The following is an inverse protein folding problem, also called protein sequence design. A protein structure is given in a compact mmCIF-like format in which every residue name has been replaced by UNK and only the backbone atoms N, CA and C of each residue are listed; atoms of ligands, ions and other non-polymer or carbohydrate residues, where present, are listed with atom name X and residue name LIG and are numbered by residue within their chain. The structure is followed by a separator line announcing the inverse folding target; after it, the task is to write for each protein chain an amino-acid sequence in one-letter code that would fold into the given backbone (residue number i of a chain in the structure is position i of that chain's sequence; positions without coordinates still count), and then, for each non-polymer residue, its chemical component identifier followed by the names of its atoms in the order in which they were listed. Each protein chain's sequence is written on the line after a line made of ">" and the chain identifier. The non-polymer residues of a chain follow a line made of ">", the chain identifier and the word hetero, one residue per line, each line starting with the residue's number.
data_IF_991520947256
#
_entry.id   IF_991520947256
#
_cell.length_a   1.000
_cell.length_b   1.000
_cell.length_c   1.000
_cell.angle_alpha   90.00
_cell.angle_beta   90.00
_cell.angle_gamma   90.00
#
_symmetry.space_group_name_H-M   'P 1'
#
loop_
_entity.id
_entity.type
_entity.pdbx_description
1 polymer ?
#
# COMPACT_ATOMS: atom_id res chain seq x y z
N UNK A 1 -9.53 -20.04 40.69
CA UNK A 1 -8.39 -19.50 39.89
C UNK A 1 -8.92 -19.87 38.26
N UNK A 2 -9.60 -18.57 37.21
CA UNK A 2 -10.19 -19.01 36.25
C UNK A 2 -8.80 -18.97 35.35
N UNK A 3 -8.57 -19.71 34.60
CA UNK A 3 -7.66 -20.03 33.71
C UNK A 3 -7.78 -19.33 32.12
N UNK A 4 -7.69 -17.82 32.32
CA UNK A 4 -8.01 -17.53 30.79
C UNK A 4 -6.89 -17.78 29.68
N UNK A 5 -7.14 -18.87 29.13
CA UNK A 5 -6.75 -19.48 28.12
C UNK A 5 -6.48 -18.64 27.37
N UNK A 6 -5.83 -18.02 26.61
CA UNK A 6 -5.29 -17.66 25.59
C UNK A 6 -5.51 -18.06 24.39
N UNK A 7 -6.21 -17.61 23.76
CA UNK A 7 -7.36 -17.40 22.38
C UNK A 7 -5.93 -16.37 21.76
N UNK A 8 -5.58 -16.89 21.62
CA UNK A 8 -4.85 -16.47 20.41
C UNK A 8 -5.40 -16.78 18.94
N UNK A 9 -6.48 -15.99 18.69
CA UNK A 9 -7.41 -15.66 17.29
C UNK A 9 -5.65 -15.80 16.34
N UNK A 10 -5.40 -16.78 15.92
CA UNK A 10 -4.35 -17.10 14.48
C UNK A 10 -5.51 -16.21 13.91
N UNK A 11 -5.08 -14.88 13.85
CA UNK A 11 -6.24 -14.02 12.64
C UNK A 11 -4.81 -14.20 11.27
N UNK A 12 -5.39 -15.19 10.13
CA UNK A 12 -4.32 -15.21 9.06
C UNK A 12 -3.85 -13.58 8.83
N UNK A 13 -2.79 -13.24 8.64
CA UNK A 13 -2.14 -12.48 8.08
C UNK A 13 -2.59 -12.38 6.58
N UNK A 14 -2.93 -11.80 5.62
CA UNK A 14 -2.92 -12.05 4.10
C UNK A 14 -3.40 -10.81 3.67
N UNK A 15 -3.16 -11.25 2.34
CA UNK A 15 -4.06 -10.13 1.26
C UNK A 15 -5.49 -10.50 1.24
N UNK A 16 -6.31 -9.94 1.03
CA UNK A 16 -7.78 -9.71 0.76
C UNK A 16 -7.78 -8.64 -0.44
N UNK A 17 -8.33 -9.40 -2.02
CA UNK A 17 -9.26 -8.42 -2.65
C UNK A 17 -10.64 -8.96 -2.83
N UNK A 18 -11.52 -7.76 -2.56
CA UNK A 18 -12.59 -8.15 -2.68
C UNK A 18 -13.41 -8.09 -4.36
N UNK A 19 -14.24 -9.06 -4.07
CA UNK A 19 -14.98 -9.34 -5.36
C UNK A 19 -15.35 -8.25 -6.17
N UNK A 20 -15.02 -8.51 -7.33
CA UNK A 20 -15.67 -6.89 -8.49
C UNK A 20 -17.27 -6.98 -8.50
N UNK A 21 -18.11 -7.33 -7.81
CA UNK A 21 -19.63 -7.49 -7.72
C UNK A 21 -20.22 -7.47 -8.92
N UNK A 22 -19.72 -7.64 -9.88
CA UNK A 22 -20.10 -7.84 -11.48
C UNK A 22 -20.33 -6.49 -12.03
N UNK A 23 -18.87 -5.87 -11.27
CA UNK A 23 -18.56 -4.07 -12.20
C UNK A 23 -18.04 -4.50 -13.03
N UNK A 24 -17.37 -3.69 -13.25
CA UNK A 24 -15.95 -3.16 -14.29
C UNK A 24 -14.58 -4.26 -14.07
N UNK A 25 -13.93 -4.67 -15.34
CA UNK A 25 -12.87 -5.34 -14.88
C UNK A 25 -11.28 -4.32 -15.10
N UNK A 26 -10.75 -4.32 -14.06
CA UNK A 26 -10.08 -2.90 -14.32
C UNK A 26 -8.35 -3.94 -14.62
N UNK A 27 -7.83 -3.46 -15.77
CA UNK A 27 -6.45 -3.34 -16.04
C UNK A 27 -5.57 -2.60 -15.59
N UNK A 28 -4.57 -2.27 -16.39
CA UNK A 28 -3.55 -1.78 -15.46
C UNK A 28 -4.14 -0.16 -16.18
N UNK A 29 -4.61 0.68 -15.55
CA UNK A 29 -4.72 1.99 -15.58
C UNK A 29 -4.40 2.55 -14.32
N UNK A 30 -3.29 3.59 -14.22
CA UNK A 30 -2.33 4.26 -14.06
C UNK A 30 -2.67 5.72 -14.44
N UNK A 31 -3.66 6.23 -13.61
CA UNK A 31 -3.82 7.80 -13.77
C UNK A 31 -2.69 8.63 -13.30
N UNK A 32 -2.34 7.82 -12.07
CA UNK A 32 -1.41 8.66 -11.62
C UNK A 32 0.06 8.82 -12.32
N UNK A 33 0.65 7.78 -13.04
CA UNK A 33 2.10 7.65 -13.65
C UNK A 33 1.66 8.50 -14.78
N UNK A 34 0.04 8.69 -15.13
CA UNK A 34 0.45 9.56 -16.66
C UNK A 34 0.29 11.44 -16.18
N UNK A 35 0.14 11.23 -15.02
CA UNK A 35 0.05 12.83 -14.04
C UNK A 35 1.40 13.35 -13.32
N UNK A 36 2.21 12.08 -13.26
CA UNK A 36 3.60 11.95 -12.84
C UNK A 36 4.60 11.89 -13.83
N UNK A 37 3.96 12.08 -14.89
CA UNK A 37 5.53 11.65 -16.14
C UNK A 37 6.26 12.61 -16.20
N UNK A 38 8.15 12.01 -15.97
CA UNK A 38 8.93 12.85 -16.23
C UNK A 38 9.74 12.78 -14.64
N UNK A 39 8.85 12.93 -13.40
CA UNK A 39 10.01 12.83 -12.31
C UNK A 39 8.62 12.29 -11.28
N UNK A 40 8.41 10.82 -10.92
CA UNK A 40 7.85 10.33 -10.31
C UNK A 40 8.16 10.32 -8.81
N UNK A 41 9.91 10.44 -8.64
CA UNK A 41 10.44 10.23 -7.30
C UNK A 41 10.18 11.62 -6.93
N UNK A 42 10.03 12.65 -7.49
CA UNK A 42 10.07 13.96 -6.97
C UNK A 42 9.09 14.40 -6.72
N UNK A 43 7.72 13.70 -7.23
CA UNK A 43 6.46 14.27 -6.65
C UNK A 43 6.35 13.13 -5.86
N UNK A 44 6.68 11.99 -5.38
CA UNK A 44 6.56 11.15 -4.48
C UNK A 44 6.49 12.02 -3.13
N UNK A 45 8.28 12.39 -3.17
CA UNK A 45 8.28 13.09 -1.85
C UNK A 45 8.09 14.18 -1.67
N UNK A 46 7.88 14.81 -2.29
CA UNK A 46 6.85 16.83 -2.36
C UNK A 46 5.91 15.89 -2.02
N UNK A 47 5.06 15.07 -2.02
CA UNK A 47 3.45 15.03 -1.50
C UNK A 47 3.70 14.03 -0.20
N UNK A 48 4.78 13.52 0.09
CA UNK A 48 4.73 12.96 1.16
C UNK A 48 5.73 13.98 2.35
N UNK A 49 6.34 14.87 1.74
CA UNK A 49 6.88 15.91 2.96
C UNK A 49 5.44 16.76 3.01
N UNK A 50 4.96 16.83 2.52
CA UNK A 50 3.95 18.22 2.37
C UNK A 50 2.80 17.72 3.37
N UNK A 51 2.63 16.66 3.29
CA UNK A 51 1.67 15.72 4.02
C UNK A 51 2.16 15.27 5.58
N UNK A 52 3.37 15.61 5.90
CA UNK A 52 4.47 15.12 7.21
C UNK A 52 4.01 16.65 7.83
N UNK A 53 4.20 17.54 6.70
CA UNK A 53 3.87 19.21 7.28
C UNK A 53 2.70 19.40 7.68
N UNK A 54 1.38 19.16 7.06
CA UNK A 54 0.36 19.06 7.16
C UNK A 54 0.33 18.44 8.54
N UNK A 55 0.71 17.81 9.03
CA UNK A 55 0.12 16.62 9.88
C UNK A 55 1.25 16.78 11.37
N UNK A 56 2.30 18.15 11.32
CA UNK A 56 3.45 18.24 12.08
C UNK A 56 2.59 18.38 13.28
N UNK A 57 3.10 17.98 14.67
CA UNK A 57 2.37 17.54 15.94
C UNK A 57 3.00 19.19 17.12
N UNK A 58 4.40 19.36 17.02
CA UNK A 58 4.51 20.11 17.65
C UNK A 58 5.50 21.32 16.97
N UNK A 59 5.31 22.56 17.30
CA UNK A 59 6.31 23.32 16.23
C UNK A 59 7.62 23.70 17.15
N UNK A 60 8.04 23.19 18.29
CA UNK A 60 9.01 23.33 19.60
C UNK A 60 9.93 22.61 18.58
N UNK A 61 9.47 21.41 18.18
CA UNK A 61 10.38 20.21 17.59
C UNK A 61 10.85 20.51 15.99
N UNK A 62 11.97 20.70 15.47
CA UNK A 62 11.70 20.00 13.61
C UNK A 62 11.30 18.63 13.44
N UNK A 63 9.80 18.86 12.13
CA UNK A 63 9.97 17.88 11.51
C UNK A 63 10.88 17.61 10.89
N UNK A 64 10.85 15.99 11.60
CA UNK A 64 11.76 14.83 10.64
C UNK A 64 11.18 14.09 9.82
N UNK A 65 11.46 13.94 8.49
CA UNK A 65 11.27 12.89 7.27
C UNK A 65 12.41 12.16 7.04
N UNK A 66 12.70 10.54 7.48
CA UNK A 66 13.62 10.30 6.44
C UNK A 66 13.32 9.51 5.31
N UNK A 67 14.26 9.18 4.50
CA UNK A 67 14.37 8.02 3.23
C UNK A 67 15.27 7.30 3.62
N UNK A 68 15.07 5.91 2.94
CA UNK A 68 15.87 4.77 3.67
C UNK A 68 15.91 3.93 2.50
N UNK A 69 16.62 3.55 1.69
CA UNK A 69 16.51 2.25 0.59
C UNK A 69 17.13 1.15 1.03
N UNK A 70 16.35 0.27 1.40
CA UNK A 70 16.57 -0.88 2.20
C UNK A 70 16.66 -2.04 1.25
N UNK A 71 17.49 -3.12 1.02
CA UNK A 71 17.52 -4.32 0.36
C UNK A 71 17.41 -5.40 1.06
N UNK A 72 16.31 -6.21 0.75
CA UNK A 72 15.47 -7.25 1.66
C UNK A 72 15.65 -8.27 1.22
N UNK A 73 15.55 -9.48 1.44
CA UNK A 73 15.66 -10.95 1.23
C UNK A 73 13.82 -10.71 0.69
N UNK A 74 13.74 -11.55 -0.21
CA UNK A 74 12.07 -10.64 -1.05
C UNK A 74 11.08 -11.81 -0.13
N UNK A 75 11.42 -13.35 0.83
CA UNK A 75 10.95 -14.11 1.84
C UNK A 75 10.61 -13.31 2.56
N UNK A 76 11.12 -12.29 3.36
CA UNK A 76 10.75 -11.79 5.22
C UNK A 76 10.29 -10.92 4.55
N UNK A 77 9.80 -9.95 3.43
CA UNK A 77 8.91 -9.11 3.54
C UNK A 77 7.37 -9.68 3.47
N UNK A 78 6.36 -8.71 4.36
CA UNK A 78 4.85 -9.38 4.57
C UNK A 78 4.36 -9.71 3.54
N UNK A 79 3.38 -10.64 2.75
CA UNK A 79 2.39 -10.88 2.47
C UNK A 79 3.53 -11.09 0.81
N UNK A 80 4.59 -11.51 0.24
CA UNK A 80 5.14 -11.58 -0.81
C UNK A 80 4.86 -12.84 -1.23
N UNK A 81 4.68 -14.20 -0.53
CA UNK A 81 4.47 -15.11 -1.05
C UNK A 81 2.82 -15.26 -1.66
N UNK A 82 2.20 -15.06 -1.21
CA UNK A 82 0.34 -14.45 -1.49
C UNK A 82 0.34 -13.37 -2.80
N UNK A 83 1.19 -12.66 -2.81
CA UNK A 83 1.38 -11.47 -3.76
C UNK A 83 1.89 -12.44 -4.79
N UNK A 84 2.64 -13.11 -5.10
CA UNK A 84 3.11 -14.07 -5.76
C UNK A 84 2.30 -15.03 -6.33
N UNK A 85 1.17 -15.55 -5.85
CA UNK A 85 0.15 -16.46 -5.93
C UNK A 85 -0.71 -15.63 -6.62
N UNK A 86 -0.94 -14.29 -6.47
CA UNK A 86 -2.42 -13.43 -6.60
C UNK A 86 -1.40 -12.79 -8.35
N UNK A 87 -0.64 -12.72 -8.62
CA UNK A 87 0.45 -12.06 -9.59
C UNK A 87 0.10 -12.96 -10.59
N UNK A 88 0.19 -14.87 -10.28
CA UNK A 88 -0.13 -15.41 -11.06
C UNK A 88 -1.44 -15.58 -11.33
N UNK A 89 -2.14 -15.47 -11.05
CA UNK A 89 -3.76 -15.35 -11.35
C UNK A 89 -3.69 -14.23 -12.02
N UNK A 90 -3.33 -13.29 -11.98
CA UNK A 90 -3.11 -12.24 -13.12
C UNK A 90 -2.78 -12.34 -14.06
N UNK A 91 -1.87 -13.11 -14.11
CA UNK A 91 -0.97 -13.53 -15.43
C UNK A 91 -2.29 -14.18 -16.41
N UNK A 92 -2.43 -15.62 -15.36
CA UNK A 92 -3.01 -16.33 -16.30
C UNK A 92 -4.56 -16.02 -17.01
N UNK A 93 -5.01 -14.66 -16.36
CA UNK A 93 -6.38 -13.87 -16.67
C UNK A 93 -6.13 -13.02 -17.76
N UNK A 94 -4.88 -12.52 -17.91
CA UNK A 94 -4.45 -11.38 -18.80
C UNK A 94 -4.01 -12.02 -19.97
N UNK A 95 -2.83 -12.63 -19.56
CA UNK A 95 -2.43 -13.90 -21.13
C UNK A 95 -3.50 -14.24 -22.75
N UNK A 96 -4.69 -14.17 -22.33
CA UNK A 96 -6.07 -14.30 -23.06
C UNK A 96 -6.35 -13.17 -23.59
N UNK A 97 -6.13 -12.00 -22.94
CA UNK A 97 -6.84 -10.56 -23.27
C UNK A 97 -5.63 -10.00 -24.11
N UNK A 98 -6.22 -9.20 -24.63
CA UNK A 98 -5.71 -8.04 -25.87
C UNK A 98 -4.57 -7.08 -25.27
N UNK A 99 -4.64 -7.08 -23.78
CA UNK A 99 -3.77 -5.51 -23.21
C UNK A 99 -2.26 -5.70 -22.91
N UNK A 100 -1.66 -5.54 -23.67
CA UNK A 100 -0.43 -5.41 -23.75
C UNK A 100 -0.06 -4.99 -22.35
N UNK A 101 -0.05 -3.47 -21.99
CA UNK A 101 0.27 -2.66 -21.14
C UNK A 101 0.35 -3.57 -19.77
N UNK A 102 -0.97 -3.94 -19.53
CA UNK A 102 -1.66 -4.87 -18.27
C UNK A 102 -0.73 -6.15 -18.18
N UNK A 103 -0.04 -6.99 -19.40
CA UNK A 103 0.30 -8.13 -19.07
C UNK A 103 2.28 -7.61 -18.79
N UNK A 104 2.41 -6.46 -19.38
CA UNK A 104 3.81 -6.27 -18.93
C UNK A 104 3.99 -5.70 -17.60
N UNK A 105 2.83 -5.13 -17.52
CA UNK A 105 2.84 -4.84 -15.94
C UNK A 105 3.04 -5.72 -14.44
N UNK A 106 2.07 -6.72 -15.32
CA UNK A 106 2.09 -7.98 -14.15
C UNK A 106 3.26 -8.94 -14.32
N UNK A 107 3.89 -9.11 -15.64
CA UNK A 107 5.25 -9.77 -15.91
C UNK A 107 6.13 -8.79 -15.17
N UNK A 108 6.63 -7.47 -15.19
CA UNK A 108 7.29 -6.81 -14.56
C UNK A 108 7.23 -6.76 -12.95
N UNK A 109 6.27 -7.39 -12.54
CA UNK A 109 5.50 -7.33 -10.88
C UNK A 109 6.10 -8.48 -10.34
N UNK A 110 5.85 -9.92 -11.43
CA UNK A 110 6.17 -11.24 -11.29
C UNK A 110 7.59 -11.51 -10.92
N UNK A 111 8.51 -10.76 -11.80
CA UNK A 111 10.09 -11.19 -11.89
C UNK A 111 10.44 -9.95 -10.40
N UNK A 112 9.74 -9.37 -10.24
CA UNK A 112 10.36 -8.43 -8.87
C UNK A 112 10.18 -9.33 -7.63
N UNK A 113 8.87 -10.42 -7.57
CA UNK A 113 8.80 -11.15 -6.44
C UNK A 113 9.56 -12.07 -6.45
N UNK A 114 9.60 -12.52 -7.71
CA UNK A 114 10.47 -13.94 -8.06
C UNK A 114 11.94 -13.86 -7.75
N UNK A 115 12.43 -12.55 -7.49
CA UNK A 115 13.91 -11.91 -6.72
C UNK A 115 14.42 -12.85 -5.25
N UNK A 116 15.54 -13.24 -4.93
CA UNK A 116 15.99 -13.52 -4.05
C UNK A 116 15.38 -11.99 -2.99
N UNK A 117 15.88 -10.93 -3.60
CA UNK A 117 16.08 -9.98 -2.66
C UNK A 117 15.42 -9.12 -3.58
N UNK A 118 14.69 -7.48 -2.15
CA UNK A 118 13.48 -6.72 -2.92
C UNK A 118 14.34 -5.41 -2.50
N UNK A 119 14.15 -4.26 -3.42
CA UNK A 119 13.97 -2.95 -2.92
C UNK A 119 13.06 -2.45 -2.37
N UNK A 120 13.08 -1.98 -1.08
CA UNK A 120 12.11 -0.88 -0.13
C UNK A 120 12.80 0.47 0.05
N UNK A 121 11.61 1.21 -0.70
CA UNK A 121 11.97 2.49 0.04
C UNK A 121 10.99 2.55 1.14
N UNK A 122 11.70 2.65 2.50
CA UNK A 122 11.24 3.12 3.73
C UNK A 122 11.22 4.94 3.64
N UNK A 123 9.88 5.12 3.75
CA UNK A 123 9.84 6.56 4.05
C UNK A 123 9.06 7.05 5.79
N UNK A 124 9.70 7.42 6.82
CA UNK A 124 9.27 7.58 7.83
C UNK A 124 9.20 9.20 8.28
N UNK A 125 8.03 9.60 8.97
CA UNK A 125 8.16 10.45 9.64
C UNK A 125 8.00 10.75 11.12
N UNK A 126 8.39 12.22 11.78
CA UNK A 126 8.70 12.45 13.18
C UNK A 126 8.20 13.33 13.77
N UNK A 127 7.89 13.67 15.07
CA UNK A 127 7.31 15.00 14.85
C UNK A 127 5.83 14.74 14.57
N UNK A 128 4.83 14.06 14.17
CA UNK A 128 3.86 14.59 13.59
C UNK A 128 2.48 13.68 14.54
N UNK A 129 1.39 13.78 14.27
CA UNK A 129 0.15 13.38 15.25
C UNK A 129 -0.05 11.75 14.47
N UNK A 130 0.67 11.27 13.63
CA UNK A 130 0.50 10.37 12.99
C UNK A 130 -1.30 10.08 12.46
N UNK A 131 -1.16 8.59 11.88
CA UNK A 131 -2.49 8.32 10.93
C UNK A 131 -3.16 8.27 11.99
N UNK A 132 -4.37 8.88 12.47
CA UNK A 132 -5.69 8.81 13.40
C UNK A 132 -6.78 7.86 13.01
N UNK A 133 -7.10 7.08 13.97
CA UNK A 133 -8.52 6.51 13.32
C UNK A 133 -8.88 5.01 12.44
N UNK A 134 -7.05 4.26 12.90
CA UNK A 134 -7.06 2.97 12.19
C UNK A 134 -8.31 2.13 12.61
N UNK A 135 -9.04 2.03 13.58
CA UNK A 135 -9.92 1.16 14.50
C UNK A 135 -11.04 1.50 14.66
N UNK A 136 -11.50 2.83 14.56
CA UNK A 136 -12.14 4.25 14.90
C UNK A 136 -13.44 3.21 13.07
N UNK A 137 -14.85 3.50 14.43
CA UNK A 137 -16.10 3.31 13.30
C UNK A 137 -16.41 3.91 12.48
N UNK A 138 -16.25 5.45 12.45
CA UNK A 138 -16.08 6.42 12.28
C UNK A 138 -15.38 6.42 10.18
N UNK A 139 -16.85 6.54 9.48
CA UNK A 139 -16.24 6.18 7.86
C UNK A 139 -15.13 7.22 7.66
N UNK A 140 -14.68 8.82 8.37
CA UNK A 140 -13.81 9.26 7.58
C UNK A 140 -12.72 9.81 9.08
N UNK A 141 -11.78 9.48 8.55
CA UNK A 141 -10.68 9.38 9.41
C UNK A 141 -9.22 9.76 9.13
N UNK A 142 -7.88 10.16 9.32
CA UNK A 142 -6.87 10.71 8.46
C UNK A 142 -6.50 9.20 8.21
N UNK A 143 -6.60 7.89 8.82
CA UNK A 143 -6.25 6.44 8.71
C UNK A 143 -6.76 6.54 6.87
N UNK A 144 -8.11 6.04 7.60
CA UNK A 144 -8.91 5.57 6.29
C UNK A 144 -9.01 6.51 5.18
N UNK A 145 -9.05 7.58 5.14
CA UNK A 145 -8.19 8.33 4.05
C UNK A 145 -7.59 8.29 3.43
N UNK A 146 -5.90 7.80 3.79
CA UNK A 146 -4.95 7.89 3.48
C UNK A 146 -4.87 6.21 2.69
N UNK A 147 -5.11 5.19 3.68
CA UNK A 147 -4.94 3.39 3.16
C UNK A 147 -5.96 3.22 2.82
N UNK A 148 -7.56 3.09 3.11
CA UNK A 148 -8.42 2.65 2.51
C UNK A 148 -9.19 3.53 1.45
N UNK A 149 -8.78 4.98 1.38
CA UNK A 149 -9.40 5.93 0.25
C UNK A 149 -9.29 5.31 -1.28
N UNK A 150 -9.98 5.80 -2.32
CA UNK A 150 -9.44 5.13 -3.67
C UNK A 150 -8.59 6.17 -3.95
N UNK A 151 -7.41 5.66 -4.06
CA UNK A 151 -6.03 6.44 -4.40
C UNK A 151 -6.33 6.78 -5.90
N UNK A 152 -7.35 6.59 -6.39
CA UNK A 152 -7.53 6.46 -8.18
C UNK A 152 -8.52 7.36 -8.43
N UNK A 153 -9.91 7.42 -7.38
CA UNK A 153 -11.16 8.68 -7.68
C UNK A 153 -10.94 9.45 -8.02
N UNK A 154 -10.75 9.80 -9.59
CA UNK A 154 -11.02 11.11 -9.49
C UNK A 154 -12.61 11.77 -9.75
N UNK A 155 -13.07 12.05 -8.58
CA UNK A 155 -14.53 12.95 -8.76
C UNK A 155 -14.10 14.13 -9.50
N UNK A 156 -15.12 14.22 -10.49
CA UNK A 156 -14.83 15.04 -11.75
C UNK A 156 -15.31 16.56 -11.21
N UNK A 157 -16.14 16.57 -9.64
CA UNK A 157 -16.50 17.67 -9.52
C UNK A 157 -16.68 17.82 -8.21
N UNK A 158 -15.64 18.68 -7.59
CA UNK A 158 -15.34 19.40 -7.08
C UNK A 158 -14.31 20.54 -7.14
N UNK A 159 -14.44 22.09 -7.36
CA UNK A 159 -13.92 23.12 -7.73
C UNK A 159 -12.84 24.04 -6.48
N UNK A 160 -13.25 23.02 -5.19
CA UNK A 160 -12.80 23.67 -3.80
C UNK A 160 -11.70 22.90 -3.00
N UNK A 161 -11.20 21.65 -3.34
CA UNK A 161 -10.07 20.83 -2.63
C UNK A 161 -9.13 20.57 -3.49
N UNK A 162 -8.32 21.40 -4.33
CA UNK A 162 -7.99 20.61 -6.10
C UNK A 162 -7.03 19.69 -5.79
N UNK A 163 -6.72 19.11 -4.87
CA UNK A 163 -5.26 18.19 -4.62
C UNK A 163 -5.43 16.93 -4.35
N UNK A 164 -5.86 16.66 -3.37
CA UNK A 164 -6.59 15.36 -1.87
C UNK A 164 -6.36 14.36 -2.46
N UNK A 165 -6.49 13.85 -3.84
CA UNK A 165 -6.82 12.80 -4.36
C UNK A 165 -6.03 12.11 -5.03
N UNK A 166 -4.95 12.73 -5.83
CA UNK A 166 -4.03 12.87 -7.04
C UNK A 166 -2.86 12.27 -5.87
N UNK A 167 -2.47 12.99 -4.89
CA UNK A 167 -0.94 13.05 -3.91
C UNK A 167 -0.65 11.47 -3.52
N UNK A 168 -2.36 10.83 -3.07
CA UNK A 168 -2.00 9.91 -2.36
C UNK A 168 -1.82 8.57 -3.60
N UNK A 169 -1.81 8.68 -4.67
CA UNK A 169 -1.43 7.94 -5.84
C UNK A 169 0.34 7.89 -5.76
N UNK A 170 0.91 8.75 -5.47
CA UNK A 170 2.27 9.03 -5.54
C UNK A 170 3.28 7.99 -5.55
N UNK A 171 3.25 6.95 -4.02
CA UNK A 171 4.07 6.52 -3.52
C UNK A 171 3.33 5.11 -3.96
N UNK A 172 2.68 4.90 -4.33
CA UNK A 172 2.49 3.80 -5.68
C UNK A 172 3.08 3.90 -6.84
N UNK A 173 2.99 4.75 -7.72
CA UNK A 173 3.85 5.05 -8.97
C UNK A 173 5.41 4.84 -8.69
N UNK A 174 5.56 4.70 -7.64
CA UNK A 174 7.80 4.21 -7.56
C UNK A 174 7.68 2.96 -7.17
N UNK A 175 6.78 2.01 -7.25
CA UNK A 175 6.31 0.68 -6.73
C UNK A 175 6.40 0.02 -7.99
N UNK A 176 7.14 -1.12 -8.16
CA UNK A 176 6.73 -2.09 -9.46
C UNK A 176 6.15 -3.33 -9.28
N UNK A 177 5.23 -2.94 -8.14
CA UNK A 177 4.26 -3.89 -7.38
C UNK A 177 3.06 -2.78 -7.09
N UNK A 178 3.08 -1.61 -7.40
CA UNK A 178 2.21 -0.75 -6.71
C UNK A 178 1.84 -1.15 -5.53
N UNK A 179 2.62 -1.04 -4.87
CA UNK A 179 2.33 -1.42 -3.51
C UNK A 179 2.72 -0.85 -2.18
N UNK A 180 2.49 -0.07 -0.91
CA UNK A 180 2.59 0.33 -0.07
C UNK A 180 1.95 -0.02 1.29
N UNK A 181 3.00 -0.20 2.04
CA UNK A 181 2.56 -0.64 3.23
C UNK A 181 2.68 0.43 4.77
N UNK A 182 1.79 0.93 5.53
CA UNK A 182 1.92 2.23 6.01
C UNK A 182 1.26 1.81 7.29
N UNK A 183 1.96 2.20 8.25
CA UNK A 183 2.60 2.04 9.69
C UNK A 183 2.48 2.99 10.55
N UNK A 184 2.03 3.61 11.62
CA UNK A 184 1.42 4.50 12.29
C UNK A 184 1.56 4.02 13.77
N UNK A 185 2.31 5.02 14.67
CA UNK A 185 2.18 5.25 15.89
C UNK A 185 1.84 6.90 16.27
N UNK A 186 0.46 7.17 15.96
CA UNK A 186 -0.40 7.74 16.54
C UNK A 186 -0.24 8.79 17.63
N UNK A 187 -0.45 9.92 18.20
CA UNK A 187 -0.58 10.74 18.98
C UNK A 187 -1.39 10.32 20.31
N UNK A 188 -2.12 9.43 20.04
CA UNK A 188 -3.06 9.38 20.59
C UNK A 188 -2.51 7.22 21.84
N UNK A 189 -1.30 7.13 20.92
CA UNK A 189 -0.82 5.98 21.58
C UNK A 189 -1.26 5.13 20.89
N UNK A 190 -1.63 4.69 19.58
CA UNK A 190 -2.55 3.97 19.02
C UNK A 190 -1.35 3.39 17.94
N UNK A 191 -0.88 2.04 17.45
CA UNK A 191 -0.20 1.93 16.59
C UNK A 191 -1.08 1.09 15.82
N UNK A 192 -1.23 0.52 14.51
CA UNK A 192 -1.59 0.16 13.42
C UNK A 192 -0.85 0.04 11.58
N UNK A 193 -1.18 -1.09 11.40
CA UNK A 193 -0.28 -1.47 10.02
C UNK A 193 -1.00 -1.97 8.91
N UNK A 194 -0.99 -1.95 7.92
CA UNK A 194 -1.87 -1.85 6.84
C UNK A 194 -1.55 -2.40 5.44
N UNK A 195 -0.84 -3.20 4.77
CA UNK A 195 -0.76 -2.62 3.21
C UNK A 195 -1.96 -2.78 2.21
N UNK A 196 -1.61 -1.97 0.95
CA UNK A 196 -2.27 -1.73 0.10
C UNK A 196 -1.83 -1.93 -1.01
N UNK A 197 -2.41 -2.71 -2.31
CA UNK A 197 -1.92 -2.64 -3.34
C UNK A 197 -3.25 -2.22 -4.51
N UNK A 198 -2.62 -1.74 -6.05
CA UNK A 198 -3.57 -1.62 -6.79
C UNK A 198 -2.67 -2.46 -7.89
N UNK A 199 -3.06 -3.92 -8.12
CA UNK A 199 -2.79 -4.16 -9.02
C UNK A 199 -3.80 -4.58 -10.40
N UNK A 200 -3.95 -5.98 -10.66
CA UNK A 200 -5.30 -5.83 -11.79
C UNK A 200 -6.21 -6.29 -11.71
N UNK A 201 -7.24 -6.49 -12.09
CA UNK A 201 -8.34 -7.54 -12.00
C UNK A 201 -8.06 -8.69 -12.01
N UNK A 202 -8.48 -9.76 -11.53
CA UNK A 202 -8.10 -11.30 -11.64
C UNK A 202 -9.40 -12.46 -11.81
N UNK A 203 -9.25 -13.59 -11.77
CA UNK A 203 -10.34 -14.61 -11.70
C UNK A 203 -9.71 -15.18 -10.28
N UNK A 204 -10.34 -15.67 -9.83
CA UNK A 204 -10.13 -16.18 -8.37
C UNK A 204 -10.91 -17.65 -8.45
N UNK A 205 -10.56 -18.61 -8.69
CA UNK A 205 -10.70 -19.95 -8.63
C UNK A 205 -11.38 -20.30 -7.23
N UNK A 206 -11.25 -19.78 -6.31
CA UNK A 206 -11.62 -20.40 -4.74
C UNK A 206 -12.81 -19.67 -4.70
N UNK A 207 -13.89 -18.82 -5.74
CA UNK A 207 -14.79 -17.99 -5.02
C UNK A 207 -16.13 -19.14 -4.83
N UNK A 208 -17.00 -18.52 -3.88
CA UNK A 208 -17.77 -19.04 -3.32
C UNK A 208 -18.71 -19.35 -4.96
N UNK A 209 -20.00 -20.00 -4.88
CA UNK A 209 -21.03 -20.55 -5.77
C UNK A 209 -22.01 -19.07 -5.96
N UNK A 210 -22.28 -18.43 -6.92
CA UNK A 210 -23.28 -17.43 -6.68
C UNK A 210 -22.52 -16.21 -6.56
N UNK A 211 -21.22 -16.07 -6.18
CA UNK A 211 -20.55 -14.78 -6.08
C UNK A 211 -19.70 -14.76 -7.50
N UNK A 212 -19.67 -13.58 -7.76
CA UNK A 212 -19.15 -13.20 -9.29
C UNK A 212 -17.26 -13.69 -8.70
N UNK A 213 -16.59 -14.61 -9.62
CA UNK A 213 -15.16 -14.76 -9.12
C UNK A 213 -14.27 -13.77 -9.65
N UNK A 214 -14.77 -12.98 -10.05
CA UNK A 214 -13.23 -11.61 -10.29
C UNK A 214 -13.29 -10.86 -9.37
N UNK A 215 -11.95 -10.77 -9.02
CA UNK A 215 -11.42 -9.69 -7.87
C UNK A 215 -11.07 -8.64 -8.65
N UNK A 216 -11.61 -7.50 -7.82
CA UNK A 216 -11.01 -6.14 -7.65
C UNK A 216 -9.54 -6.16 -7.68
N UNK A 217 -9.08 -4.92 -8.66
CA UNK A 217 -7.80 -4.55 -8.52
C UNK A 217 -7.10 -3.81 -6.95
N UNK A 218 -7.47 -3.56 -6.54
CA UNK A 218 -7.06 -3.10 -5.11
C UNK A 218 -7.45 -3.55 -3.77
N UNK A 219 -6.52 -4.58 -3.58
CA UNK A 219 -5.87 -5.40 -2.50
C UNK A 219 -5.86 -4.83 -1.25
N UNK A 220 -6.14 -5.45 0.19
CA UNK A 220 -5.43 -5.07 1.00
C UNK A 220 -4.40 -5.96 1.97
N UNK A 221 -3.72 -5.73 2.97
CA UNK A 221 -2.72 -6.42 3.78
C UNK A 221 -3.32 -6.58 5.01
N UNK A 222 -3.69 -7.15 5.89
CA UNK A 222 -4.70 -7.08 6.82
C UNK A 222 -5.36 -8.57 7.57
N UNK A 223 -5.91 -8.30 8.09
CA UNK A 223 -6.69 -9.68 8.76
C UNK A 223 -7.09 -10.63 7.76
N UNK A 224 -7.36 -9.94 6.77
CA UNK A 224 -7.90 -10.94 5.59
C UNK A 224 -9.28 -11.13 5.60
N UNK A 225 -10.18 -10.09 6.42
CA UNK A 225 -11.63 -10.75 6.23
C UNK A 225 -12.08 -9.38 6.35
N UNK A 226 -12.18 -8.20 6.80
CA UNK A 226 -12.80 -6.81 6.52
C UNK A 226 -11.86 -6.19 6.29
N UNK A 227 -10.78 -6.13 5.81
CA UNK A 227 -10.07 -4.57 5.19
C UNK A 227 -9.42 -4.50 6.42
N UNK A 228 -9.36 -4.83 7.84
CA UNK A 228 -8.74 -4.08 8.89
C UNK A 228 -7.70 -3.96 8.94
N UNK A 229 -6.90 -2.78 9.74
CA UNK A 229 -5.45 -2.51 10.32
C UNK A 229 -5.26 -3.85 11.22
N UNK A 230 -4.05 -4.26 11.41
CA UNK A 230 -3.57 -4.48 12.30
C UNK A 230 -2.68 -4.30 13.25
N UNK A 231 -2.55 -4.12 14.32
CA UNK A 231 -1.62 -3.38 15.52
C UNK A 231 -0.25 -3.54 15.21
N UNK A 232 0.19 -4.35 14.43
CA UNK A 232 1.79 -4.94 14.19
C UNK A 232 1.74 -5.53 12.75
N UNK A 233 3.04 -5.60 11.91
CA UNK A 233 3.41 -6.58 11.03
C UNK A 233 5.05 -6.91 11.57
N UNK A 234 5.02 -7.92 12.11
CA UNK A 234 6.51 -8.06 12.74
C UNK A 234 7.65 -8.09 11.93
N UNK A 235 7.23 -8.11 10.33
CA UNK A 235 8.14 -8.04 9.14
C UNK A 235 8.75 -6.82 9.32
N UNK A 236 7.97 -5.32 9.19
CA UNK A 236 8.08 -4.37 9.17
C UNK A 236 9.03 -4.18 10.51
N UNK A 237 8.13 -4.45 11.89
CA UNK A 237 9.44 -3.93 13.12
C UNK A 237 10.41 -4.50 13.13
N UNK A 238 11.09 -5.45 12.50
CA UNK A 238 12.13 -6.06 12.08
C UNK A 238 13.02 -5.22 11.42
N UNK A 239 12.56 -4.40 10.52
CA UNK A 239 13.19 -3.45 9.09
C UNK A 239 13.29 -2.09 10.31
N UNK A 240 12.57 -1.67 10.68
CA UNK A 240 12.61 -0.49 11.68
C UNK A 240 11.66 -0.78 12.89
N UNK A 241 11.68 -0.12 14.78
CA UNK A 241 11.27 -0.27 15.52
C UNK A 241 10.97 1.05 15.65
N UNK A 242 9.77 1.58 15.70
CA UNK A 242 9.10 2.65 16.08
C UNK A 242 8.81 3.23 17.51
N UNK A 243 9.48 4.21 17.93
CA UNK A 243 9.34 4.31 19.11
C UNK A 243 8.67 5.70 19.13
N UNK A 244 8.38 6.80 18.12
CA UNK A 244 8.34 8.08 18.17
C UNK A 244 7.12 8.38 17.59
N UNK A 245 6.28 8.82 18.04
CA UNK A 245 4.87 9.34 17.02
C UNK A 245 5.37 9.72 15.61
N UNK A 246 4.15 9.04 14.61
CA UNK A 246 4.53 9.48 13.47
C UNK A 246 4.26 8.39 12.45
N UNK A 247 4.60 8.60 11.23
CA UNK A 247 3.72 7.65 9.90
C UNK A 247 5.17 6.93 9.24
N UNK A 248 5.12 5.62 8.96
CA UNK A 248 6.06 4.96 7.51
C UNK A 248 5.30 4.59 6.69
N UNK A 249 5.84 4.84 5.61
CA UNK A 249 5.33 4.02 4.70
C UNK A 249 6.51 3.37 4.13
N UNK A 250 6.56 2.01 3.64
CA UNK A 250 7.58 0.89 3.19
C UNK A 250 6.86 0.51 1.93
N UNK A 251 7.58 0.92 0.84
CA UNK A 251 7.35 1.01 -0.77
C UNK A 251 7.91 -0.57 -1.83
N UNK A 252 7.63 -1.42 -1.39
CA UNK A 252 8.42 -2.42 -1.55
C UNK A 252 7.93 -2.84 -3.53
N UNK A 253 9.31 -3.32 -4.33
CA UNK A 253 10.04 -2.91 -5.75
C UNK A 253 9.50 -1.39 -5.60
N UNK A 254 10.49 -1.16 -4.79
CA UNK A 254 10.97 0.33 -5.44
C UNK A 254 11.61 0.44 -6.71
N UNK A 255 10.97 1.48 -7.34
CA UNK A 255 12.10 1.82 -8.74
C UNK A 255 12.35 3.10 -8.66
N UNK A 256 13.91 2.97 -8.86
CA UNK A 256 14.80 4.14 -8.85
C UNK A 256 15.28 4.28 -10.49
N UNK A 257 14.76 3.78 -11.03
CA UNK A 257 14.91 3.82 -13.19
C UNK A 257 14.02 4.70 -13.48
N UNK A 258 13.52 5.45 -13.12
CA UNK A 258 12.97 6.76 -13.57
C UNK A 258 14.26 7.72 -14.00
N UNK A 259 15.58 7.54 -13.60
CA UNK A 259 17.13 8.36 -13.60
C UNK A 259 17.88 7.36 -13.78
N UNK A 260 19.27 7.71 -13.76
CA UNK A 260 20.66 7.34 -14.62
C UNK A 260 20.49 6.76 -13.04
N UNK A 261 21.08 5.31 -13.12
CA UNK A 261 21.23 4.49 -11.37
C UNK A 261 22.26 5.41 -10.35
N UNK A 262 22.47 6.09 -10.47
CA UNK A 262 23.38 7.19 -9.82
C UNK A 262 23.10 8.39 -8.59
N UNK A 263 21.55 8.63 -8.65
CA UNK A 263 20.78 10.21 -8.52
C UNK A 263 20.52 9.70 -7.02
N UNK A 264 21.08 9.05 -6.24
CA UNK A 264 20.78 8.75 -4.99
C UNK A 264 21.93 9.08 -3.99
#
# INVERSE_FOLDING_TARGET
>A
PLQLGNMEANNMKKWFFPSRGFGATEGFSNPGLEMFKGEPIRAMAREVCQNSLDAKKDNKEPLRVEFERLFVKTSDFPGIIEMRQTLMKCYEFWKKQGDEKTKQFVKNALDTVSGNNIFVLRISDYNTTGLKGAFSDENITPWKGLVQGDAFSIKSNDTAAGSFGIGKAAPFVVSKLQTVFYRTYDETGVKAAQGVTHLVSFKDTESKQGEDPIRRSTGYYGDGEQNNALLSISQLDCLNIRTEHGTDLFIPGFNSATGKSNDW
#
